data_IF_733965521009
#
_entry.id   IF_733965521009
#
_cell.length_a   1.000
_cell.length_b   1.000
_cell.length_c   1.000
_cell.angle_alpha   90.00
_cell.angle_beta   90.00
_cell.angle_gamma   90.00
#
_symmetry.space_group_name_H-M   'P 1'
#
loop_
_entity.id
_entity.type
_entity.pdbx_description
1 polymer ?
#
# COMPACT_ATOMS: atom_id res chain seq x y z
N UNK A 1 -21.48 67.92 -24.84
CA UNK A 1 -23.00 67.81 -24.53
C UNK A 1 -23.08 66.45 -23.61
N UNK A 2 -24.10 66.54 -23.17
CA UNK A 2 -24.93 65.51 -22.23
C UNK A 2 -23.94 64.61 -21.39
N UNK A 3 -23.73 64.51 -19.69
CA UNK A 3 -25.18 64.63 -18.97
C UNK A 3 -25.04 62.98 -18.35
N UNK A 4 -24.35 62.37 -17.06
CA UNK A 4 -24.98 61.63 -16.14
C UNK A 4 -24.96 60.37 -16.44
N UNK A 5 -24.57 59.61 -15.38
CA UNK A 5 -24.52 59.02 -14.50
C UNK A 5 -26.19 58.27 -14.36
N UNK A 6 -26.74 56.84 -13.55
CA UNK A 6 -26.34 56.71 -12.06
C UNK A 6 -26.84 55.33 -11.67
N UNK A 7 -25.74 54.28 -11.12
CA UNK A 7 -26.16 53.46 -9.90
C UNK A 7 -27.35 52.56 -9.71
N UNK A 8 -26.45 51.49 -9.39
CA UNK A 8 -27.35 50.20 -8.36
C UNK A 8 -28.26 49.47 -9.07
N UNK A 9 -28.11 48.02 -8.65
CA UNK A 9 -28.50 47.87 -7.28
C UNK A 9 -28.50 46.10 -6.80
N UNK A 10 -27.37 45.57 -5.95
CA UNK A 10 -27.89 44.48 -5.53
C UNK A 10 -29.26 43.74 -5.91
N UNK A 11 -29.49 42.74 -6.20
CA UNK A 11 -30.82 41.57 -5.51
C UNK A 11 -30.52 40.69 -6.01
N UNK A 12 -31.08 39.50 -5.31
CA UNK A 12 -30.87 38.06 -5.11
C UNK A 12 -32.05 36.98 -5.53
N UNK A 13 -32.19 36.01 -5.06
CA UNK A 13 -32.76 34.96 -5.85
C UNK A 13 -34.31 34.66 -6.01
N UNK A 14 -34.45 33.69 -7.26
CA UNK A 14 -35.31 32.40 -7.28
C UNK A 14 -35.61 31.87 -8.46
N UNK A 15 -34.96 29.99 -8.73
CA UNK A 15 -36.30 29.26 -8.21
C UNK A 15 -36.44 29.58 -9.92
N UNK A 16 -36.43 28.29 -10.41
CA UNK A 16 -37.55 26.89 -11.56
C UNK A 16 -36.38 25.44 -10.66
N UNK A 17 -37.47 24.99 -10.64
CA UNK A 17 -37.16 23.16 -10.54
C UNK A 17 -37.32 22.38 -11.34
N UNK A 18 -37.30 21.41 -11.54
CA UNK A 18 -37.53 20.18 -12.86
C UNK A 18 -37.86 20.55 -14.09
N UNK A 19 -37.06 19.57 -14.91
CA UNK A 19 -38.23 18.40 -15.57
C UNK A 19 -36.79 17.49 -15.92
N UNK A 20 -37.36 16.02 -15.86
CA UNK A 20 -36.72 14.97 -16.33
C UNK A 20 -37.84 14.31 -17.31
N UNK A 21 -36.99 13.86 -18.77
CA UNK A 21 -37.55 12.71 -19.31
C UNK A 21 -36.89 12.54 -20.44
N UNK A 22 -36.15 11.89 -21.31
CA UNK A 22 -35.98 10.80 -22.13
C UNK A 22 -36.28 11.56 -23.82
N UNK A 23 -34.89 11.16 -24.51
CA UNK A 23 -34.85 10.98 -25.88
C UNK A 23 -34.32 9.71 -26.09
N UNK A 24 -34.24 8.79 -26.16
CA UNK A 24 -34.26 7.16 -26.72
C UNK A 24 -34.26 6.61 -28.13
N UNK A 25 -33.38 5.87 -28.30
CA UNK A 25 -32.97 5.32 -29.87
C UNK A 25 -32.73 5.83 -31.56
N UNK A 26 -31.71 5.63 -31.99
CA UNK A 26 -31.21 4.24 -32.82
C UNK A 26 -29.79 4.82 -32.80
N UNK A 27 -28.81 3.97 -33.15
CA UNK A 27 -28.06 2.68 -33.17
C UNK A 27 -27.53 1.65 -34.13
N UNK A 28 -26.40 1.97 -34.60
CA UNK A 28 -25.84 0.58 -35.23
C UNK A 28 -24.16 0.22 -34.73
N UNK A 29 -23.72 -0.84 -35.78
CA UNK A 29 -23.42 -1.65 -34.88
C UNK A 29 -21.80 -2.06 -35.34
N UNK A 30 -20.49 -1.85 -34.70
CA UNK A 30 -19.50 -2.36 -35.59
C UNK A 30 -18.82 -3.37 -34.57
N UNK A 31 -19.02 -4.63 -34.64
CA UNK A 31 -17.73 -5.57 -34.26
C UNK A 31 -16.17 -5.91 -34.54
N UNK A 32 -15.49 -5.57 -33.85
CA UNK A 32 -14.46 -6.19 -34.03
C UNK A 32 -13.36 -7.15 -33.17
N UNK A 33 -12.78 -8.07 -33.90
CA UNK A 33 -12.25 -8.99 -33.14
C UNK A 33 -11.84 -9.09 -31.41
N UNK A 34 -12.19 -9.88 -30.97
CA UNK A 34 -11.47 -9.90 -29.50
C UNK A 34 -10.81 -11.07 -29.42
N UNK A 35 -9.54 -10.77 -29.91
CA UNK A 35 -7.82 -11.47 -29.32
C UNK A 35 -8.29 -11.40 -27.81
N UNK A 36 -7.81 -12.74 -27.20
CA UNK A 36 -8.21 -12.20 -25.82
C UNK A 36 -6.79 -11.42 -25.37
N UNK A 37 -6.48 -10.73 -25.00
CA UNK A 37 -5.16 -10.04 -24.94
C UNK A 37 -4.64 -10.09 -23.50
N UNK A 38 -3.83 -11.22 -23.71
CA UNK A 38 -3.19 -12.12 -22.95
C UNK A 38 -2.38 -10.94 -21.74
N UNK A 39 -3.30 -10.53 -20.71
CA UNK A 39 -2.69 -9.70 -19.69
C UNK A 39 -1.20 -9.91 -19.06
N UNK A 40 -0.81 -9.27 -19.40
CA UNK A 40 1.00 -9.49 -18.49
C UNK A 40 0.71 -9.83 -17.49
N UNK A 41 0.77 -11.05 -17.18
CA UNK A 41 1.67 -11.29 -15.72
C UNK A 41 2.22 -10.40 -14.67
N UNK A 42 2.00 -10.74 -13.29
CA UNK A 42 2.96 -10.01 -12.54
C UNK A 42 4.37 -10.99 -12.54
N UNK A 43 5.59 -10.30 -13.00
CA UNK A 43 7.15 -10.52 -13.25
C UNK A 43 6.96 -11.01 -11.73
N UNK A 44 8.18 -11.93 -11.04
CA UNK A 44 8.34 -12.92 -10.27
C UNK A 44 8.66 -11.66 -8.85
N UNK A 45 7.69 -11.73 -7.53
CA UNK A 45 8.00 -10.65 -6.90
C UNK A 45 8.96 -11.16 -5.77
N UNK A 46 10.43 -10.84 -6.50
CA UNK A 46 11.36 -11.04 -5.53
C UNK A 46 11.89 -9.36 -4.73
N UNK A 47 11.62 -9.13 -4.12
CA UNK A 47 12.56 -7.84 -3.24
C UNK A 47 14.06 -8.71 -2.78
N UNK A 48 15.24 -8.66 -3.49
CA UNK A 48 16.34 -8.55 -3.24
C UNK A 48 16.79 -8.41 -1.73
N UNK A 49 16.94 -8.75 -0.74
CA UNK A 49 17.67 -8.15 0.77
C UNK A 49 19.09 -8.05 0.05
N UNK A 50 19.40 -7.08 -0.73
CA UNK A 50 20.71 -6.36 -1.02
C UNK A 50 21.29 -5.35 -0.42
N UNK A 51 21.68 -5.41 0.92
CA UNK A 51 22.60 -4.02 1.77
C UNK A 51 23.47 -3.22 0.39
N UNK A 52 22.69 -2.55 0.12
CA UNK A 52 23.51 -1.51 -0.95
C UNK A 52 24.20 -0.72 -0.02
N UNK A 53 25.40 -0.40 0.03
CA UNK A 53 26.45 0.77 0.89
C UNK A 53 26.10 1.68 1.36
N UNK A 54 24.90 2.58 0.93
CA UNK A 54 24.81 3.96 0.94
C UNK A 54 23.59 4.67 1.74
N UNK A 55 22.68 4.26 2.07
CA UNK A 55 21.40 4.72 2.30
C UNK A 55 20.49 3.78 3.20
N UNK A 56 20.33 4.10 4.33
CA UNK A 56 19.81 3.01 5.68
C UNK A 56 18.10 4.38 5.34
N UNK A 57 17.51 3.75 5.25
CA UNK A 57 16.29 4.61 4.25
C UNK A 57 15.28 4.62 5.70
N UNK A 58 15.12 6.52 5.80
CA UNK A 58 14.12 7.16 6.37
C UNK A 58 12.32 6.59 6.48
N UNK A 59 12.39 6.12 7.55
CA UNK A 59 10.54 5.89 7.24
C UNK A 59 9.52 7.60 8.19
N UNK A 60 8.97 8.01 7.52
CA UNK A 60 7.66 8.75 8.11
C UNK A 60 6.70 8.38 9.34
N UNK A 61 7.09 8.42 9.78
CA UNK A 61 5.83 7.78 10.95
C UNK A 61 4.79 9.06 10.94
N UNK A 62 3.50 8.45 11.44
CA UNK A 62 2.10 9.13 11.86
C UNK A 62 2.31 9.57 13.04
N UNK A 63 1.37 9.51 14.23
CA UNK A 63 1.94 10.27 15.52
C UNK A 63 1.23 8.63 16.55
N UNK A 64 0.04 7.63 15.57
CA UNK A 64 0.55 6.27 15.81
C UNK A 64 1.98 5.50 15.53
N UNK A 65 2.96 5.64 15.14
CA UNK A 65 3.94 4.99 15.13
C UNK A 65 4.03 4.16 13.63
N UNK A 66 3.23 4.14 12.71
CA UNK A 66 2.64 3.84 11.54
C UNK A 66 3.73 4.51 10.48
N UNK A 67 4.53 3.34 9.65
CA UNK A 67 5.23 3.97 8.45
C UNK A 67 4.23 4.85 7.39
N UNK A 68 4.30 5.45 7.12
CA UNK A 68 3.66 6.36 5.71
C UNK A 68 4.60 6.67 4.50
N UNK A 69 3.84 7.21 3.53
CA UNK A 69 4.97 7.62 2.52
C UNK A 69 5.45 6.77 1.36
N UNK A 70 6.50 6.90 0.30
CA UNK A 70 6.53 5.67 -0.76
C UNK A 70 7.09 4.85 -0.06
N UNK A 71 8.15 5.00 1.08
CA UNK A 71 9.28 3.88 2.03
C UNK A 71 8.63 2.90 3.12
N UNK A 72 7.12 3.57 3.08
CA UNK A 72 5.94 2.21 4.14
C UNK A 72 5.66 1.01 2.96
N UNK A 73 5.61 1.52 1.75
CA UNK A 73 5.52 0.06 0.74
C UNK A 73 6.81 -0.67 0.67
N UNK A 74 7.72 -0.14 0.71
CA UNK A 74 8.74 -1.07 0.20
C UNK A 74 9.06 -1.48 1.17
N UNK A 75 9.14 -0.80 2.90
CA UNK A 75 8.79 -1.77 4.45
C UNK A 75 8.72 -2.80 4.52
N UNK A 76 7.18 -2.44 4.47
CA UNK A 76 6.14 -3.60 4.21
C UNK A 76 6.47 -4.79 3.25
N UNK A 77 6.75 -4.61 1.89
CA UNK A 77 7.43 -6.01 1.13
C UNK A 77 8.72 -6.26 1.69
N UNK A 78 9.41 -5.56 2.50
CA UNK A 78 11.04 -6.19 2.76
C UNK A 78 11.06 -6.81 4.59
N UNK A 79 9.30 -6.48 5.05
CA UNK A 79 9.01 -7.05 6.05
C UNK A 79 9.02 -9.08 6.03
N UNK A 80 7.53 -8.86 4.98
CA UNK A 80 7.40 -9.98 3.71
C UNK A 80 8.17 -10.74 3.05
N UNK A 81 9.65 -10.25 2.61
CA UNK A 81 11.04 -11.06 2.23
C UNK A 81 11.55 -11.69 3.36
N UNK A 82 11.88 -10.71 4.77
CA UNK A 82 12.57 -11.26 5.54
C UNK A 82 11.63 -12.64 6.58
N UNK A 83 10.34 -12.80 6.74
CA UNK A 83 10.17 -13.91 7.15
C UNK A 83 10.00 -14.95 6.27
N UNK A 84 10.32 -14.73 4.55
CA UNK A 84 11.02 -15.95 3.93
C UNK A 84 11.89 -16.28 4.01
N UNK A 85 13.26 -15.40 4.35
CA UNK A 85 14.76 -16.02 4.50
C UNK A 85 14.96 -16.36 5.63
N UNK A 86 14.23 -16.11 6.71
CA UNK A 86 14.64 -16.20 8.30
C UNK A 86 13.72 -17.15 9.01
N UNK A 87 12.79 -17.18 8.70
CA UNK A 87 11.81 -18.12 9.18
C UNK A 87 11.45 -19.21 8.78
N UNK A 88 11.68 -20.27 8.29
CA UNK A 88 11.41 -22.16 8.20
C UNK A 88 9.72 -22.42 8.47
N UNK A 89 9.13 -22.78 7.51
CA UNK A 89 7.84 -22.72 7.50
C UNK A 89 7.29 -24.43 8.47
N UNK A 90 8.59 -25.01 8.72
CA UNK A 90 8.19 -26.19 9.63
C UNK A 90 8.24 -25.52 11.32
N UNK A 91 8.45 -24.64 11.62
CA UNK A 91 7.92 -24.36 13.24
C UNK A 91 6.24 -24.11 13.34
N UNK A 92 6.15 -24.75 14.34
CA UNK A 92 4.71 -24.29 14.09
C UNK A 92 4.21 -23.40 15.16
N UNK A 93 4.69 -22.67 16.10
CA UNK A 93 4.78 -21.33 16.47
C UNK A 93 5.64 -20.22 16.32
N UNK A 94 5.58 -18.91 16.42
CA UNK A 94 6.42 -18.07 16.65
C UNK A 94 7.53 -17.72 17.68
N UNK A 95 7.24 -18.38 18.84
CA UNK A 95 7.84 -18.26 19.84
C UNK A 95 9.38 -18.78 19.79
N UNK A 96 9.16 -20.47 18.97
CA UNK A 96 10.26 -21.65 18.84
C UNK A 96 11.49 -20.63 17.86
N UNK A 97 11.08 -19.06 17.24
CA UNK A 97 12.32 -18.95 17.17
C UNK A 97 13.16 -18.10 18.07
N UNK A 98 14.39 -19.29 17.62
CA UNK A 98 15.03 -18.69 18.78
C UNK A 98 15.59 -17.40 18.65
N UNK A 99 16.65 -16.85 19.32
CA UNK A 99 16.99 -15.55 20.37
C UNK A 99 18.14 -14.76 18.67
N UNK A 100 18.92 -15.64 18.45
CA UNK A 100 20.18 -16.03 17.71
C UNK A 100 19.28 -14.95 16.11
N UNK A 101 17.97 -15.80 15.66
CA UNK A 101 17.57 -15.56 13.99
C UNK A 101 16.79 -14.21 14.63
N UNK A 102 15.94 -13.42 15.77
CA UNK A 102 15.13 -12.65 15.80
C UNK A 102 16.58 -11.10 15.97
N UNK A 103 17.69 -11.69 16.60
CA UNK A 103 18.69 -10.17 16.48
C UNK A 103 19.06 -10.47 15.30
N UNK A 104 19.53 -11.46 14.39
CA UNK A 104 19.95 -11.69 13.09
C UNK A 104 18.55 -10.51 11.84
N UNK A 105 17.19 -10.92 12.50
CA UNK A 105 16.60 -10.27 11.60
C UNK A 105 16.24 -8.65 11.71
N UNK A 106 16.34 -8.24 13.44
CA UNK A 106 16.59 -6.94 13.72
C UNK A 106 17.76 -5.98 13.21
N UNK A 107 19.11 -6.95 13.26
CA UNK A 107 20.31 -6.15 12.60
C UNK A 107 20.12 -6.12 11.40
N UNK A 108 19.60 -6.71 10.82
CA UNK A 108 19.00 -6.45 9.35
C UNK A 108 18.11 -5.85 9.17
N UNK A 109 17.47 -5.49 9.75
CA UNK A 109 16.27 -4.27 9.47
C UNK A 109 16.66 -3.18 9.95
N UNK A 110 17.70 -2.68 10.83
CA UNK A 110 18.28 -1.42 11.68
C UNK A 110 19.57 -1.15 10.62
N UNK A 111 20.00 -2.08 9.42
CA UNK A 111 21.06 -1.47 8.33
C UNK A 111 20.02 -1.04 7.05
N UNK A 112 19.03 -1.40 7.10
CA UNK A 112 18.05 -1.47 6.17
C UNK A 112 17.26 -0.08 6.31
N UNK A 113 16.38 0.26 7.53
CA UNK A 113 15.49 1.30 7.92
C UNK A 113 15.54 1.71 9.34
N UNK A 114 15.62 3.18 9.46
CA UNK A 114 15.98 4.07 10.64
C UNK A 114 14.69 3.56 12.07
N UNK A 115 15.46 2.46 12.20
CA UNK A 115 14.44 1.98 13.40
C UNK A 115 14.95 1.93 15.01
N UNK A 116 14.37 2.33 15.82
CA UNK A 116 14.76 2.68 16.95
C UNK A 116 13.81 1.27 17.95
N UNK A 117 14.91 1.18 19.05
CA UNK A 117 14.53 -0.41 20.10
C UNK A 117 13.24 -0.07 20.94
N UNK A 118 12.50 1.02 20.56
CA UNK A 118 11.26 1.13 21.50
C UNK A 118 10.18 0.58 20.56
N UNK A 119 10.40 0.26 19.12
CA UNK A 119 9.76 -0.26 18.27
C UNK A 119 9.89 -1.61 17.83
N UNK A 120 10.72 -2.45 18.70
CA UNK A 120 11.67 -3.86 18.51
C UNK A 120 9.93 -4.45 18.72
N UNK A 121 9.37 -4.44 19.68
CA UNK A 121 8.49 -4.87 20.14
C UNK A 121 7.11 -5.07 18.92
N UNK A 122 6.77 -3.57 18.64
CA UNK A 122 5.48 -3.76 17.38
C UNK A 122 5.77 -4.08 15.99
N UNK A 123 7.45 -4.15 16.28
CA UNK A 123 7.51 -4.58 14.77
C UNK A 123 7.78 -6.35 14.45
N UNK A 124 8.49 -6.57 15.43
CA UNK A 124 8.07 -8.11 15.92
C UNK A 124 6.55 -8.93 15.98
N UNK A 125 5.82 -7.78 16.18
CA UNK A 125 4.23 -8.29 16.47
C UNK A 125 3.74 -8.45 15.10
N UNK A 126 4.22 -7.11 14.25
CA UNK A 126 4.00 -6.79 13.08
C UNK A 126 4.82 -8.25 11.97
N UNK A 127 5.51 -8.62 12.53
CA UNK A 127 6.28 -10.04 11.67
C UNK A 127 5.60 -11.03 11.92
N UNK A 128 5.13 -11.23 13.46
CA UNK A 128 4.41 -12.56 13.68
C UNK A 128 2.91 -12.37 13.40
N UNK A 129 2.27 -11.37 12.65
CA UNK A 129 1.37 -11.62 12.16
C UNK A 129 1.52 -12.12 10.57
N UNK A 130 2.47 -11.70 10.25
CA UNK A 130 3.31 -11.78 8.53
C UNK A 130 3.62 -13.22 8.48
N UNK A 131 3.98 -13.71 9.44
CA UNK A 131 4.26 -15.22 9.59
C UNK A 131 3.27 -16.08 9.53
N UNK A 132 2.18 -15.68 10.61
CA UNK A 132 0.73 -16.31 10.52
C UNK A 132 -0.01 -16.05 9.25
N UNK A 133 0.11 -15.37 8.68
CA UNK A 133 -0.59 -14.82 7.41
C UNK A 133 0.00 -15.65 6.56
N UNK A 134 1.23 -15.62 6.54
CA UNK A 134 1.71 -16.67 5.46
C UNK A 134 1.77 -17.95 5.52
N UNK A 135 1.83 -18.65 7.08
CA UNK A 135 1.05 -20.01 7.28
C UNK A 135 -0.15 -20.58 6.58
N UNK A 136 -0.82 -19.46 6.98
CA UNK A 136 -2.32 -20.10 6.79
C UNK A 136 -2.55 -20.02 5.20
N UNK A 137 -2.27 -18.99 4.33
CA UNK A 137 -2.22 -18.89 2.68
C UNK A 137 -1.59 -20.24 2.42
N UNK A 138 -0.66 -21.12 2.97
CA UNK A 138 -0.22 -21.93 2.48
C UNK A 138 -0.46 -23.67 2.65
N UNK A 139 -1.36 -23.75 3.85
CA UNK A 139 -2.09 -24.21 4.23
C UNK A 139 -3.66 -24.64 3.68
N UNK A 140 -4.42 -23.41 3.32
CA UNK A 140 -5.32 -23.58 2.10
C UNK A 140 -5.07 -23.85 0.97
N UNK A 141 -3.37 -23.67 0.86
CA UNK A 141 -3.15 -24.60 -0.63
C UNK A 141 -2.70 -26.31 -0.98
N UNK A 142 -3.11 -26.72 0.23
CA UNK A 142 -3.18 -28.31 0.23
C UNK A 142 -3.75 -29.06 0.24
#
# INVERSE_FOLDING_TARGET
MGKKSKKHSLASPNEIQETIASHDLHGEEQINDDKPHKKKGRGPSKLKMVSGQDKCKELERNELGQPIGDNSVKYASFLGCMIKEFVPYTLDGWNEIGEEVKDRMWSCLQLNYKVEDWEKKVIFQKLAKLWRDRKSKLQILV
#
